data_IF_936786749211
#
_entry.id   IF_936786749211
#
_cell.length_a   1.000
_cell.length_b   1.000
_cell.length_c   1.000
_cell.angle_alpha   90.00
_cell.angle_beta   90.00
_cell.angle_gamma   90.00
#
_symmetry.space_group_name_H-M   'P 1'
#
loop_
_entity.id
_entity.type
_entity.pdbx_description
1 polymer ?
#
# COMPACT_ATOMS: atom_id res chain seq x y z
N UNK A 1 22.05 -7.72 -2.26
CA UNK A 1 22.86 -7.96 -1.78
C UNK A 1 23.56 -9.20 -1.77
N UNK A 2 22.67 -10.08 -0.05
CA UNK A 2 22.70 -11.44 0.61
C UNK A 2 22.33 -12.10 -0.85
N UNK A 3 21.04 -12.12 -1.62
CA UNK A 3 21.13 -12.94 -3.00
C UNK A 3 22.12 -13.29 -3.45
N UNK A 4 23.24 -12.18 -4.50
CA UNK A 4 24.02 -12.50 -5.06
C UNK A 4 25.36 -12.97 -4.61
N UNK A 5 25.74 -12.52 -3.17
CA UNK A 5 27.06 -12.34 -2.20
C UNK A 5 26.51 -14.06 -1.73
N UNK A 6 25.84 -14.21 -1.45
CA UNK A 6 25.49 -15.68 -0.64
C UNK A 6 25.63 -15.39 0.65
N UNK A 7 26.40 -16.12 1.72
CA UNK A 7 27.19 -15.78 2.74
C UNK A 7 28.46 -15.16 2.92
N UNK A 8 29.17 -14.78 2.00
CA UNK A 8 29.57 -13.33 1.71
C UNK A 8 29.01 -11.91 2.31
N UNK A 9 27.75 -12.35 2.21
CA UNK A 9 27.16 -10.45 2.44
C UNK A 9 27.36 -10.49 3.55
N UNK A 10 26.77 -11.51 4.69
CA UNK A 10 27.17 -11.48 6.55
C UNK A 10 28.95 -10.95 6.76
N UNK A 11 29.64 -11.74 5.91
CA UNK A 11 30.78 -11.37 6.14
C UNK A 11 31.05 -9.34 5.99
N UNK A 12 30.55 -9.38 4.88
CA UNK A 12 30.46 -7.80 4.59
C UNK A 12 29.66 -6.60 5.52
N UNK A 13 28.31 -7.15 6.37
CA UNK A 13 27.55 -6.67 6.67
C UNK A 13 28.02 -6.84 8.30
N UNK A 14 29.25 -7.47 8.38
CA UNK A 14 29.59 -7.61 9.96
C UNK A 14 31.27 -7.20 10.17
N UNK A 15 31.67 -6.33 8.91
CA UNK A 15 32.68 -5.39 8.92
C UNK A 15 32.53 -4.09 9.18
N UNK A 16 31.24 -3.38 8.18
CA UNK A 16 30.69 -1.92 8.31
C UNK A 16 29.83 -2.11 9.78
N UNK A 17 28.98 -3.11 10.32
CA UNK A 17 28.08 -3.03 11.16
C UNK A 17 28.39 -4.48 12.20
N UNK A 18 27.70 -4.29 13.43
CA UNK A 18 27.61 -4.80 14.19
C UNK A 18 26.80 -6.48 13.93
N UNK A 19 27.73 -7.83 14.69
CA UNK A 19 27.03 -8.87 14.71
C UNK A 19 25.68 -9.11 14.58
N UNK A 20 25.50 -8.61 15.73
CA UNK A 20 23.82 -8.61 16.54
C UNK A 20 23.05 -8.33 15.36
N UNK A 21 23.06 -6.78 14.74
CA UNK A 21 22.37 -6.38 13.65
C UNK A 21 21.97 -7.37 12.47
N UNK A 22 23.37 -8.35 12.14
CA UNK A 22 23.40 -9.42 10.99
C UNK A 22 22.09 -10.03 11.70
N UNK A 23 22.20 -10.72 13.03
CA UNK A 23 21.06 -11.66 13.16
C UNK A 23 20.00 -11.39 13.86
N UNK A 24 19.45 -9.74 13.93
CA UNK A 24 18.40 -8.79 13.89
C UNK A 24 17.55 -8.82 12.59
N UNK A 25 18.16 -8.11 12.15
CA UNK A 25 17.66 -9.25 10.43
C UNK A 25 17.73 -10.00 9.48
N UNK A 26 17.64 -10.70 10.50
CA UNK A 26 17.40 -12.48 10.21
C UNK A 26 18.24 -12.78 9.18
N UNK A 27 19.57 -12.84 9.02
CA UNK A 27 20.68 -12.94 8.28
C UNK A 27 21.26 -14.11 8.44
N UNK A 28 21.30 -14.50 9.82
CA UNK A 28 21.89 -15.11 10.40
C UNK A 28 21.42 -16.96 10.07
N UNK A 29 22.79 -17.79 10.11
CA UNK A 29 22.68 -19.02 9.34
C UNK A 29 21.51 -19.85 9.94
N UNK A 30 20.30 -19.85 9.07
CA UNK A 30 19.28 -20.84 9.33
C UNK A 30 19.85 -21.82 8.42
N UNK A 31 20.19 -23.34 8.99
CA UNK A 31 20.52 -24.38 8.38
C UNK A 31 19.56 -24.65 7.11
N UNK A 32 18.32 -24.41 6.99
CA UNK A 32 17.42 -24.36 5.78
C UNK A 32 17.48 -23.48 4.73
N UNK A 33 17.45 -22.24 4.91
CA UNK A 33 18.07 -21.39 4.33
C UNK A 33 19.81 -21.70 3.57
N UNK A 34 19.94 -22.23 4.24
CA UNK A 34 21.97 -22.49 2.93
C UNK A 34 21.03 -23.96 2.55
N UNK A 35 20.69 -25.10 2.10
CA UNK A 35 20.42 -25.89 1.64
C UNK A 35 19.75 -25.26 0.12
N UNK A 36 19.09 -24.58 0.78
CA UNK A 36 18.04 -23.63 -0.40
C UNK A 36 19.31 -22.48 -1.37
N UNK A 37 19.97 -22.21 -1.15
CA UNK A 37 21.41 -21.62 -1.50
C UNK A 37 22.20 -23.28 -2.49
N UNK A 38 22.34 -24.18 -2.20
CA UNK A 38 23.37 -25.41 -2.33
C UNK A 38 22.40 -25.71 -3.56
N UNK A 39 20.88 -25.74 -3.50
CA UNK A 39 20.12 -26.47 -4.26
C UNK A 39 19.74 -25.71 -5.72
N UNK A 40 20.35 -24.12 -5.41
CA UNK A 40 20.59 -23.14 -5.94
C UNK A 40 21.38 -23.01 -7.50
N UNK A 41 22.03 -24.42 -7.54
CA UNK A 41 23.05 -24.42 -8.62
C UNK A 41 22.25 -24.53 -9.96
N UNK A 42 21.42 -24.07 -9.67
CA UNK A 42 20.67 -24.27 -11.25
C UNK A 42 21.12 -24.04 -12.56
N UNK A 43 21.33 -25.14 -13.58
CA UNK A 43 21.48 -25.15 -14.84
C UNK A 43 21.05 -23.71 -15.34
N UNK A 44 22.49 -22.99 -15.34
CA UNK A 44 21.72 -21.25 -16.29
C UNK A 44 21.90 -21.80 -17.02
N UNK A 45 22.21 -22.44 -18.10
CA UNK A 45 22.24 -22.90 -19.72
C UNK A 45 20.73 -23.14 -19.94
N UNK A 46 19.67 -23.11 -19.51
CA UNK A 46 18.38 -23.42 -20.12
C UNK A 46 17.19 -22.25 -19.55
N UNK A 47 17.75 -20.75 -18.54
CA UNK A 47 17.10 -19.53 -18.41
C UNK A 47 17.12 -19.08 -19.59
N UNK A 48 16.19 -18.80 -20.01
CA UNK A 48 16.14 -17.62 -20.62
C UNK A 48 16.26 -16.09 -19.98
N UNK A 49 17.20 -15.37 -20.77
CA UNK A 49 18.01 -14.18 -20.42
C UNK A 49 17.19 -13.19 -19.70
N UNK A 50 15.41 -12.98 -20.57
CA UNK A 50 14.93 -12.19 -19.79
C UNK A 50 14.09 -12.45 -18.09
N UNK A 51 14.00 -14.00 -18.19
CA UNK A 51 13.89 -14.04 -16.75
C UNK A 51 14.90 -13.97 -15.83
N UNK A 52 15.77 -14.47 -16.02
CA UNK A 52 17.14 -13.88 -15.19
C UNK A 52 17.29 -12.00 -15.09
N UNK A 53 17.16 -11.79 -16.14
CA UNK A 53 17.02 -10.01 -16.37
C UNK A 53 15.89 -9.55 -15.08
N UNK A 54 14.64 -10.10 -15.22
CA UNK A 54 13.79 -10.02 -13.96
C UNK A 54 13.61 -10.37 -12.91
N UNK A 55 14.15 -11.50 -12.77
CA UNK A 55 14.61 -11.95 -11.23
C UNK A 55 15.37 -11.01 -10.86
N UNK A 56 16.42 -10.79 -11.59
CA UNK A 56 17.94 -9.73 -10.84
C UNK A 56 16.72 -8.12 -10.20
N UNK A 57 16.36 -7.73 -11.29
CA UNK A 57 15.58 -6.41 -11.03
C UNK A 57 14.57 -6.51 -9.64
N UNK A 58 13.96 -7.87 -9.75
CA UNK A 58 13.30 -7.50 -8.67
C UNK A 58 13.90 -8.02 -7.28
N UNK A 59 15.00 -8.59 -7.00
CA UNK A 59 16.08 -8.53 -6.07
C UNK A 59 16.56 -7.20 -5.96
N UNK A 60 16.95 -6.31 -6.50
CA UNK A 60 17.46 -4.84 -6.33
C UNK A 60 16.64 -4.11 -6.05
N UNK A 61 14.99 -4.55 -6.68
CA UNK A 61 13.86 -3.83 -5.93
C UNK A 61 13.72 -4.11 -4.31
N UNK A 62 13.71 -5.65 -3.96
CA UNK A 62 13.46 -5.50 -2.51
C UNK A 62 14.56 -5.40 -1.82
N UNK A 63 15.82 -5.84 -2.28
CA UNK A 63 16.70 -4.89 -1.81
C UNK A 63 16.63 -2.90 -1.45
N UNK A 64 16.22 -2.60 -2.56
CA UNK A 64 16.11 -1.09 -2.16
C UNK A 64 14.99 -0.98 -1.22
N UNK A 65 13.83 -2.01 -1.44
CA UNK A 65 12.77 -1.88 0.04
C UNK A 65 13.00 -2.00 1.02
N UNK A 66 14.11 -2.77 1.37
CA UNK A 66 14.73 -2.96 2.86
C UNK A 66 15.49 -1.60 2.93
N UNK A 67 16.42 -1.59 2.06
CA UNK A 67 17.50 -0.02 2.73
C UNK A 67 16.12 0.99 2.57
N UNK A 68 15.62 1.27 2.47
CA UNK A 68 14.54 2.40 2.71
C UNK A 68 14.01 2.55 3.64
N UNK A 69 13.83 1.06 4.28
CA UNK A 69 13.23 0.88 5.45
C UNK A 69 13.96 1.02 6.59
N UNK A 70 15.13 0.63 6.22
CA UNK A 70 16.32 0.91 7.43
C UNK A 70 16.58 2.62 7.21
N UNK A 71 16.62 2.96 5.96
CA UNK A 71 17.39 4.25 6.31
C UNK A 71 16.27 5.30 6.94
N UNK A 72 15.12 4.96 7.04
CA UNK A 72 13.94 5.62 7.59
C UNK A 72 13.74 5.09 9.39
N UNK A 73 14.44 4.22 9.76
CA UNK A 73 14.41 4.30 10.78
C UNK A 73 14.90 5.30 11.99
N UNK A 74 14.04 5.33 13.18
CA UNK A 74 14.97 6.15 14.03
C UNK A 74 16.49 5.91 14.42
N UNK A 75 16.90 6.94 14.55
CA UNK A 75 18.57 6.60 15.30
C UNK A 75 19.24 6.28 16.48
N UNK A 76 17.65 6.17 17.50
CA UNK A 76 17.84 5.11 19.17
C UNK A 76 16.90 4.44 18.49
N UNK A 77 16.08 3.91 17.35
CA UNK A 77 15.74 2.66 16.98
C UNK A 77 16.64 1.72 16.48
N UNK A 78 17.59 2.78 15.62
CA UNK A 78 18.70 1.57 14.73
C UNK A 78 19.68 1.41 16.26
N UNK A 79 20.01 2.33 16.99
CA UNK A 79 21.30 2.17 17.69
C UNK A 79 20.90 0.84 18.79
N UNK A 80 19.27 0.75 18.83
CA UNK A 80 19.03 -0.30 19.91
C UNK A 80 18.74 -1.68 19.12
N UNK A 81 18.64 -1.58 18.19
CA UNK A 81 18.79 -2.88 16.82
C UNK A 81 20.35 -3.40 16.62
N UNK A 82 21.16 -2.46 16.92
CA UNK A 82 22.48 -2.69 16.52
C UNK A 82 23.15 -3.03 18.13
N UNK A 83 22.75 -2.71 18.84
CA UNK A 83 23.06 -3.01 20.25
C UNK A 83 22.45 -4.09 21.27
N UNK A 84 21.54 -4.28 20.72
CA UNK A 84 20.55 -5.84 21.78
C UNK A 84 20.43 -6.26 20.75
N UNK A 85 20.03 -8.20 20.64
CA UNK A 85 18.93 -9.02 20.18
C UNK A 85 17.82 -8.82 20.74
N UNK A 86 17.12 -8.59 19.70
CA UNK A 86 15.58 -8.65 19.44
C UNK A 86 14.71 -9.86 19.80
N UNK A 87 14.13 -10.47 20.75
CA UNK A 87 13.21 -11.38 21.05
C UNK A 87 12.09 -11.52 19.76
N UNK A 88 12.12 -13.16 19.15
CA UNK A 88 11.57 -13.13 18.06
C UNK A 88 9.88 -12.32 17.93
N UNK A 89 9.32 -12.29 18.99
CA UNK A 89 8.51 -11.74 19.09
C UNK A 89 8.22 -9.94 18.85
N UNK A 90 9.27 -9.40 19.44
CA UNK A 90 9.63 -8.13 19.29
C UNK A 90 10.04 -7.89 17.35
N UNK A 91 10.81 -8.82 16.85
CA UNK A 91 11.40 -8.79 15.78
C UNK A 91 9.81 -8.72 14.72
N UNK A 92 8.79 -10.05 15.27
CA UNK A 92 7.88 -9.82 14.21
C UNK A 92 6.76 -8.96 14.42
N UNK A 93 6.81 -7.93 15.39
CA UNK A 93 5.94 -6.55 15.40
C UNK A 93 6.91 -5.82 14.46
N UNK A 94 8.20 -5.76 13.99
CA UNK A 94 9.06 -4.68 13.02
C UNK A 94 8.85 -5.22 11.73
N UNK A 95 8.22 -6.71 11.41
CA UNK A 95 8.20 -7.94 10.38
C UNK A 95 7.04 -6.79 9.46
N UNK A 96 7.46 -5.83 8.48
CA UNK A 96 6.21 -5.29 7.55
C UNK A 96 5.29 -5.63 7.52
N UNK A 97 4.69 -6.72 7.06
CA UNK A 97 3.67 -7.72 6.52
C UNK A 97 2.79 -7.32 7.69
N UNK A 98 3.10 -7.68 8.20
CA UNK A 98 2.55 -8.26 10.29
C UNK A 98 1.87 -7.78 10.76
N UNK A 99 2.75 -6.73 10.77
CA UNK A 99 2.88 -4.85 11.52
C UNK A 99 2.19 -4.28 10.95
N UNK A 100 1.97 -4.56 9.44
CA UNK A 100 1.20 -3.60 8.80
C UNK A 100 -0.28 -3.88 8.98
N UNK A 101 -0.65 -5.32 8.41
CA UNK A 101 -1.97 -5.67 8.83
C UNK A 101 -3.05 -6.32 9.88
N UNK A 102 -1.73 -5.92 10.85
CA UNK A 102 -2.17 -6.08 12.53
C UNK A 102 -1.69 -4.92 13.09
N UNK A 103 -1.86 -3.71 12.85
CA UNK A 103 -1.64 -1.97 13.81
C UNK A 103 -1.87 -2.75 15.18
N UNK A 104 -1.06 -3.35 15.78
CA UNK A 104 -1.46 -2.89 17.50
C UNK A 104 -1.77 -1.22 18.44
N UNK A 105 -2.54 -1.83 18.94
CA UNK A 105 -2.80 0.09 19.27
C UNK A 105 -1.75 0.96 19.52
N UNK A 106 -0.51 0.05 20.75
CA UNK A 106 0.67 0.67 20.31
C UNK A 106 1.97 0.93 19.39
N UNK A 107 1.70 0.49 18.43
CA UNK A 107 2.12 0.95 17.08
C UNK A 107 1.60 2.21 16.68
N UNK A 108 0.28 2.40 16.76
CA UNK A 108 -0.61 3.89 16.67
C UNK A 108 0.41 4.86 17.72
N UNK A 109 0.19 4.13 18.82
CA UNK A 109 0.50 5.33 19.78
C UNK A 109 1.97 5.94 20.12
N UNK A 110 2.98 4.88 19.38
CA UNK A 110 4.16 5.43 19.02
C UNK A 110 4.20 6.21 17.56
N UNK A 111 3.40 5.96 16.80
CA UNK A 111 3.49 6.74 15.62
C UNK A 111 2.89 8.08 16.04
N UNK A 112 2.30 8.37 16.87
CA UNK A 112 1.40 9.26 17.31
C UNK A 112 2.63 10.24 18.08
N UNK A 113 2.99 9.31 18.77
CA UNK A 113 4.15 10.49 20.01
C UNK A 113 5.35 10.70 18.56
N UNK A 114 5.58 9.36 17.79
CA UNK A 114 6.82 10.24 16.98
C UNK A 114 6.38 11.50 16.18
N UNK A 115 5.28 11.56 16.12
CA UNK A 115 4.79 13.16 15.10
C UNK A 115 4.52 14.03 16.04
N UNK A 116 3.86 13.99 17.60
CA UNK A 116 4.39 14.71 18.56
C UNK A 116 5.86 15.24 18.54
N UNK A 117 6.69 14.62 18.45
CA UNK A 117 7.77 15.11 19.00
C UNK A 117 8.55 15.48 17.73
N UNK A 118 8.23 15.08 16.23
CA UNK A 118 8.51 15.26 14.99
C UNK A 118 8.37 16.79 14.63
N UNK A 119 7.42 17.65 15.32
CA UNK A 119 6.37 19.06 15.34
C UNK A 119 6.80 19.22 16.52
N UNK A 120 7.45 18.98 16.96
CA UNK A 120 7.72 19.47 18.31
C UNK A 120 6.89 20.29 18.65
N UNK A 121 5.30 19.64 18.95
CA UNK A 121 4.39 19.84 20.28
C UNK A 121 4.65 19.75 21.18
N UNK A 122 4.87 20.78 22.55
CA UNK A 122 4.65 20.93 23.38
C UNK A 122 3.68 20.37 24.13
N UNK A 123 3.86 19.11 24.98
CA UNK A 123 2.70 18.19 25.81
C UNK A 123 2.15 19.01 26.86
N UNK A 124 2.74 20.29 27.60
CA UNK A 124 2.76 21.19 28.84
C UNK A 124 1.62 22.12 28.58
N UNK A 125 1.39 22.48 26.56
CA UNK A 125 1.29 23.56 26.62
C UNK A 125 -0.39 22.98 25.15
N UNK A 126 0.10 21.63 25.55
CA UNK A 126 -1.70 20.94 24.51
C UNK A 126 -2.88 20.82 25.76
N UNK A 127 -3.71 22.15 25.98
CA UNK A 127 -4.66 22.44 26.53
C UNK A 127 -5.58 22.95 25.06
N UNK A 128 -6.47 21.82 25.14
CA UNK A 128 -7.73 21.93 23.75
C UNK A 128 -8.76 22.75 24.86
N UNK A 129 -9.72 23.55 24.13
CA UNK A 129 -10.78 24.08 25.49
C UNK A 129 -11.79 23.61 24.82
N UNK A 130 -13.29 23.26 25.10
CA UNK A 130 -14.52 23.22 23.87
C UNK A 130 -15.55 23.61 23.88
N UNK A 131 -16.20 24.32 23.44
CA UNK A 131 -17.53 25.35 23.56
C UNK A 131 -18.73 24.46 24.01
N UNK A 132 -18.76 23.06 24.16
CA UNK A 132 -19.43 22.04 24.68
C UNK A 132 -19.18 21.71 25.94
N UNK A 133 -20.19 21.58 26.94
CA UNK A 133 -19.66 20.68 28.17
C UNK A 133 -19.73 18.98 27.99
N UNK A 134 -18.71 18.27 27.74
CA UNK A 134 -18.59 16.71 27.41
C UNK A 134 -18.96 16.11 28.37
N UNK A 135 -19.09 16.50 29.58
CA UNK A 135 -19.55 15.55 30.64
C UNK A 135 -21.30 15.49 30.25
N UNK A 136 -21.86 16.51 29.45
CA UNK A 136 -23.39 16.64 29.65
C UNK A 136 -23.54 15.98 28.11
N UNK A 137 -23.12 16.06 26.97
CA UNK A 137 -23.00 15.82 25.56
C UNK A 137 -22.34 14.56 25.11
N UNK A 138 -21.53 14.21 25.88
CA UNK A 138 -20.97 12.29 25.88
C UNK A 138 -20.01 12.20 26.97
N UNK A 139 -20.86 11.59 28.01
CA UNK A 139 -20.12 10.97 29.35
C UNK A 139 -19.15 10.13 28.77
N UNK A 140 -19.61 9.02 27.86
CA UNK A 140 -18.19 8.20 27.95
C UNK A 140 -16.80 8.82 26.68
N UNK A 141 -17.47 9.60 26.00
CA UNK A 141 -16.08 10.44 25.50
C UNK A 141 -15.06 10.94 26.26
N UNK A 142 -16.10 11.71 27.76
CA UNK A 142 -14.99 12.36 28.46
C UNK A 142 -14.45 11.29 29.44
N UNK A 143 -14.57 10.13 29.98
CA UNK A 143 -13.91 8.81 30.62
C UNK A 143 -12.76 8.72 29.46
N UNK A 144 -12.55 8.56 28.25
CA UNK A 144 -11.82 8.46 27.18
C UNK A 144 -10.74 9.39 27.09
N UNK A 145 -10.87 10.67 27.41
CA UNK A 145 -10.09 11.47 27.68
C UNK A 145 -9.87 11.71 28.80
N UNK A 146 -10.02 11.86 29.77
CA UNK A 146 -9.50 11.75 31.22
C UNK A 146 -8.76 10.52 31.53
N UNK A 147 -9.31 9.59 31.47
CA UNK A 147 -8.61 8.25 32.33
C UNK A 147 -7.70 8.18 31.09
N UNK A 148 -5.97 8.14 31.06
CA UNK A 148 -5.29 7.91 30.83
C UNK A 148 -4.84 5.99 30.70
N UNK A 149 -5.46 5.36 31.45
CA UNK A 149 -5.45 4.20 31.70
C UNK A 149 -6.86 3.66 30.65
N UNK A 150 -7.20 4.12 30.42
CA UNK A 150 -9.21 3.65 29.77
C UNK A 150 -8.47 2.59 28.61
N UNK A 151 -7.69 2.52 27.79
CA UNK A 151 -7.08 1.34 26.96
C UNK A 151 -6.33 0.70 27.55
N UNK A 152 -5.61 0.86 28.79
CA UNK A 152 -4.61 -0.14 29.41
C UNK A 152 -5.60 -0.83 29.76
N UNK A 153 -5.09 -2.00 29.34
CA UNK A 153 -5.67 -3.41 30.29
C UNK A 153 -7.25 -3.92 29.73
N UNK A 154 -8.21 -2.57 29.39
CA UNK A 154 -9.34 -3.16 27.74
C UNK A 154 -8.29 -3.47 27.07
N UNK A 155 -8.03 -5.42 26.49
CA UNK A 155 -7.67 -5.86 25.30
C UNK A 155 -8.86 -5.72 24.68
N UNK A 156 -8.97 -4.71 23.35
CA UNK A 156 -10.04 -3.90 22.76
C UNK A 156 -10.22 -5.55 21.40
N UNK A 157 -11.37 -5.72 22.38
CA UNK A 157 -11.94 -6.59 21.72
C UNK A 157 -12.48 -6.36 20.01
N UNK A 158 -11.82 -6.12 18.97
CA UNK A 158 -11.87 -5.71 17.91
C UNK A 158 -13.16 -6.00 17.47
N UNK A 159 -13.72 -7.30 17.80
CA UNK A 159 -14.79 -7.84 17.27
C UNK A 159 -16.18 -6.95 18.43
N UNK A 160 -15.81 -7.08 19.38
CA UNK A 160 -16.88 -6.09 20.00
C UNK A 160 -16.94 -4.57 19.25
N UNK A 161 -15.69 -3.89 18.79
CA UNK A 161 -15.83 -2.84 18.74
C UNK A 161 -16.88 -2.53 17.10
N UNK A 162 -15.86 -3.78 16.34
CA UNK A 162 -16.51 -4.13 14.95
C UNK A 162 -18.26 -4.05 15.03
N UNK A 163 -18.50 -4.90 16.32
CA UNK A 163 -20.25 -5.27 16.45
C UNK A 163 -20.90 -4.20 16.22
N UNK A 164 -20.18 -3.14 17.61
CA UNK A 164 -20.95 -2.04 17.78
C UNK A 164 -21.04 -1.09 16.72
N UNK A 165 -19.97 -0.76 15.94
CA UNK A 165 -19.88 -0.32 14.32
C UNK A 165 -20.88 -0.76 13.54
N UNK A 166 -21.28 -2.29 13.41
CA UNK A 166 -22.30 -2.54 12.89
C UNK A 166 -23.71 -2.44 13.24
N UNK A 167 -23.85 -2.01 14.70
CA UNK A 167 -24.93 -2.23 15.36
C UNK A 167 -25.66 -0.54 14.91
N UNK A 168 -24.10 0.46 15.16
CA UNK A 168 -24.44 1.88 14.97
C UNK A 168 -24.70 1.82 13.46
N UNK A 169 -24.29 1.19 12.58
CA UNK A 169 -24.78 1.24 11.02
C UNK A 169 -26.17 0.86 10.64
N UNK A 170 -26.64 0.02 11.56
CA UNK A 170 -27.98 -1.19 11.18
C UNK A 170 -28.93 0.32 11.70
N UNK A 171 -28.91 0.76 12.76
CA UNK A 171 -29.75 1.29 13.19
C UNK A 171 -29.68 2.81 12.44
N UNK A 172 -28.07 3.31 11.67
CA UNK A 172 -28.42 4.27 10.98
C UNK A 172 -29.12 3.80 9.49
N UNK A 173 -29.53 2.73 8.92
CA UNK A 173 -30.01 2.35 7.91
C UNK A 173 -31.78 2.29 8.07
N UNK A 174 -31.75 1.79 9.79
CA UNK A 174 -32.99 1.80 9.98
C UNK A 174 -33.76 3.49 10.02
N UNK A 175 -32.98 4.47 10.76
CA UNK A 175 -33.26 6.12 11.02
C UNK A 175 -33.62 6.41 9.62
N UNK A 176 -32.59 6.33 8.77
CA UNK A 176 -32.78 6.78 6.89
C UNK A 176 -33.97 5.80 6.30
N UNK A 177 -34.15 4.84 6.46
CA UNK A 177 -35.74 4.12 6.00
C UNK A 177 -36.63 5.13 6.87
N UNK A 178 -36.50 5.40 8.17
CA UNK A 178 -37.75 6.03 8.83
C UNK A 178 -37.83 7.52 8.24
N UNK A 179 -36.44 8.47 8.22
CA UNK A 179 -36.63 9.53 7.45
C UNK A 179 -36.78 9.75 5.81
N UNK A 180 -37.01 8.79 5.42
CA UNK A 180 -37.38 8.11 3.72
C UNK A 180 -38.60 7.90 3.64
N UNK A 181 -39.78 7.11 5.18
CA UNK A 181 -40.87 7.08 5.22
C UNK A 181 -41.73 7.88 5.81
N UNK A 182 -40.72 9.36 6.12
CA UNK A 182 -42.03 10.21 6.82
C UNK A 182 -42.05 11.16 5.31
N UNK A 183 -43.29 11.45 5.21
CA UNK A 183 -43.44 11.82 3.66
C UNK A 183 -42.99 13.68 3.93
N UNK A 184 -42.11 13.88 2.73
CA UNK A 184 -41.63 15.41 2.26
C UNK A 184 -42.58 16.49 2.54
N UNK A 185 -43.85 16.39 3.40
CA UNK A 185 -45.07 17.31 3.26
C UNK A 185 -44.13 19.04 3.65
N UNK A 186 -42.82 19.30 3.72
CA UNK A 186 -42.14 20.46 4.12
C UNK A 186 -41.74 20.39 2.92
N UNK A 187 -41.42 20.11 2.25
CA UNK A 187 -40.47 20.73 0.91
C UNK A 187 -40.94 20.42 -0.73
N UNK A 188 -42.10 20.52 -0.69
CA UNK A 188 -43.05 20.27 -2.62
C UNK A 188 -42.65 21.76 -2.59
N UNK A 189 -42.98 23.02 -1.84
CA UNK A 189 -42.75 24.49 -2.30
C UNK A 189 -41.24 24.74 -3.01
N UNK A 190 -40.34 24.13 -3.13
CA UNK A 190 -38.87 24.39 -3.56
C UNK A 190 -38.48 23.55 -4.81
N UNK A 191 -39.39 22.03 -4.59
CA UNK A 191 -38.87 21.18 -6.25
C UNK A 191 -39.63 21.68 -7.21
N UNK A 192 -40.17 22.82 -7.81
CA UNK A 192 -41.56 23.31 -8.82
C UNK A 192 -40.64 24.59 -9.25
N UNK A 193 -39.26 24.98 -9.03
CA UNK A 193 -38.43 25.46 -9.78
C UNK A 193 -37.37 25.14 -10.63
N UNK A 194 -37.06 23.72 -10.70
CA UNK A 194 -35.81 23.23 -11.39
C UNK A 194 -36.31 21.87 -12.73
N UNK A 195 -37.27 22.09 -12.95
CA UNK A 195 -37.99 20.91 -13.88
C UNK A 195 -37.91 21.50 -15.15
N UNK A 196 -37.55 23.04 -15.65
CA UNK A 196 -37.53 23.86 -16.92
C UNK A 196 -35.78 24.03 -17.49
N UNK A 197 -34.99 22.85 -17.90
CA UNK A 197 -34.18 22.86 -18.75
C UNK A 197 -33.66 21.39 -18.86
N UNK A 198 -34.74 20.94 -19.97
CA UNK A 198 -34.30 19.86 -21.33
C UNK A 198 -33.24 19.66 -21.64
N UNK A 199 -32.36 19.15 -21.89
CA UNK A 199 -32.51 17.65 -22.63
C UNK A 199 -31.37 17.43 -24.06
N UNK A 200 -31.46 16.49 -24.72
CA UNK A 200 -30.11 16.10 -25.19
C UNK A 200 -28.99 15.79 -24.82
N UNK A 201 -28.03 14.69 -24.98
CA UNK A 201 -28.17 14.05 -26.73
C UNK A 201 -27.57 12.77 -26.66
N UNK A 202 -28.18 11.87 -27.84
CA UNK A 202 -27.34 11.07 -28.87
C UNK A 202 -27.06 10.31 -28.33
N UNK A 203 -27.83 8.65 -28.84
CA UNK A 203 -27.27 7.23 -29.18
C UNK A 203 -25.95 7.32 -30.00
N UNK A 204 -25.09 6.62 -30.39
CA UNK A 204 -24.42 5.65 -31.61
C UNK A 204 -24.02 4.68 -30.89
N UNK A 205 -24.96 3.64 -31.46
CA UNK A 205 -24.03 2.60 -31.66
C UNK A 205 -23.18 2.16 -33.27
N UNK A 206 -22.45 1.47 -33.20
CA UNK A 206 -21.28 1.27 -34.31
C UNK A 206 -20.86 -0.05 -34.62
N UNK A 207 -21.66 -0.22 -35.51
CA UNK A 207 -21.13 -1.92 -36.11
C UNK A 207 -20.58 -1.95 -37.12
N UNK A 208 -19.31 -2.86 -37.00
CA UNK A 208 -18.19 -2.89 -38.15
C UNK A 208 -18.05 -3.99 -38.15
N UNK A 209 -18.72 -5.16 -38.53
CA UNK A 209 -18.06 -6.23 -39.42
C UNK A 209 -17.57 -6.28 -40.91
N UNK A 210 -15.80 -6.69 -40.48
CA UNK A 210 -15.83 -7.42 -42.38
C UNK A 210 -14.54 -8.15 -41.76
N UNK A 211 -15.40 -9.34 -42.49
CA UNK A 211 -14.48 -10.40 -42.22
C UNK A 211 -13.12 -10.49 -43.89
N UNK A 212 -12.06 -10.46 -43.44
CA UNK A 212 -10.88 -11.03 -44.36
C UNK A 212 -10.07 -12.08 -44.15
N UNK A 213 -10.71 -12.89 -44.64
CA UNK A 213 -9.96 -14.52 -44.69
C UNK A 213 -8.72 -14.61 -45.69
N UNK A 214 -7.65 -14.56 -44.68
CA UNK A 214 -6.58 -14.65 -45.58
C UNK A 214 -5.87 -15.96 -44.83
N UNK A 215 -5.52 -16.76 -45.72
CA UNK A 215 -5.05 -17.97 -45.47
C UNK A 215 -3.82 -18.76 -46.54
N UNK A 216 -2.63 -18.65 -45.79
CA UNK A 216 -1.36 -19.16 -46.10
C UNK A 216 -0.15 -19.21 -45.43
N UNK A 217 0.26 -20.27 -44.76
CA UNK A 217 1.54 -20.78 -44.20
C UNK A 217 2.23 -20.39 -43.34
N UNK A 218 1.80 -20.78 -41.94
CA UNK A 218 1.71 -20.28 -41.18
C UNK A 218 3.38 -21.68 -40.64
N UNK A 219 4.93 -21.12 -40.77
CA UNK A 219 5.88 -22.05 -39.99
C UNK A 219 5.37 -21.65 -38.40
N UNK A 220 4.39 -22.75 -37.99
CA UNK A 220 4.13 -23.01 -36.40
C UNK A 220 5.54 -22.81 -35.42
N UNK A 221 5.18 -21.28 -35.21
CA UNK A 221 6.19 -21.28 -34.37
C UNK A 221 5.53 -21.40 -33.30
N UNK A 222 5.74 -23.33 -32.47
CA UNK A 222 5.35 -23.02 -31.68
C UNK A 222 4.94 -22.88 -30.02
N UNK A 223 4.46 -21.72 -30.07
CA UNK A 223 4.09 -21.03 -28.88
C UNK A 223 2.76 -21.89 -27.84
N UNK A 224 3.32 -22.83 -27.92
CA UNK A 224 2.41 -23.57 -26.98
C UNK A 224 2.27 -25.00 -26.71
N UNK A 225 3.26 -25.82 -27.13
CA UNK A 225 3.88 -27.22 -26.83
C UNK A 225 3.67 -27.46 -25.63
N UNK A 226 2.82 -27.18 -24.22
CA UNK A 226 2.67 -27.29 -23.03
C UNK A 226 2.67 -28.74 -22.82
N UNK A 227 2.89 -29.78 -23.70
CA UNK A 227 2.33 -31.51 -23.66
C UNK A 227 3.65 -32.22 -24.55
N UNK A 228 4.57 -31.81 -24.97
CA UNK A 228 5.78 -32.41 -24.76
C UNK A 228 7.06 -32.25 -24.01
N UNK A 229 6.78 -31.53 -22.67
CA UNK A 229 7.64 -31.12 -21.28
C UNK A 229 8.17 -32.57 -20.69
N UNK A 230 9.60 -32.05 -21.23
CA UNK A 230 9.94 -33.30 -19.83
C UNK A 230 9.41 -32.98 -18.55
N UNK A 231 9.23 -33.76 -17.22
CA UNK A 231 8.80 -33.42 -15.98
C UNK A 231 9.29 -32.38 -15.40
N UNK A 232 10.87 -32.28 -15.67
CA UNK A 232 11.62 -31.25 -15.35
C UNK A 232 11.06 -29.83 -15.22
N UNK A 233 10.74 -29.83 -16.81
CA UNK A 233 10.65 -28.49 -17.22
C UNK A 233 9.23 -28.07 -16.85
N UNK A 234 7.97 -28.99 -16.73
CA UNK A 234 7.37 -28.66 -15.85
C UNK A 234 7.36 -28.53 -14.74
N UNK A 235 8.50 -29.15 -13.54
CA UNK A 235 8.44 -28.70 -11.87
C UNK A 235 9.07 -27.19 -12.10
N UNK A 236 9.81 -26.80 -13.64
CA UNK A 236 10.43 -25.50 -13.13
C UNK A 236 9.44 -24.29 -13.21
N UNK A 237 8.43 -24.63 -14.36
CA UNK A 237 7.69 -23.36 -14.48
C UNK A 237 6.77 -23.64 -13.58
N UNK A 238 6.09 -24.93 -12.71
CA UNK A 238 5.61 -24.67 -11.41
C UNK A 238 5.77 -23.89 -10.47
N UNK A 239 7.46 -23.86 -10.14
CA UNK A 239 7.94 -23.58 -9.35
C UNK A 239 8.41 -21.91 -9.34
N UNK A 240 8.42 -21.54 -11.00
CA UNK A 240 8.48 -20.14 -11.32
C UNK A 240 7.24 -19.51 -11.05
N UNK A 241 6.05 -20.45 -11.59
CA UNK A 241 4.40 -19.65 -11.59
C UNK A 241 4.34 -19.08 -9.66
N UNK A 242 4.69 -20.17 -9.13
CA UNK A 242 4.49 -20.34 -7.50
C UNK A 242 5.37 -18.61 -7.02
N UNK A 243 6.62 -18.96 -7.23
CA UNK A 243 7.19 -17.58 -7.17
C UNK A 243 7.00 -16.45 -7.68
N UNK A 244 6.23 -16.57 -9.37
CA UNK A 244 5.65 -14.93 -9.15
C UNK A 244 4.31 -14.97 -8.35
N UNK A 245 3.57 -15.72 -8.26
CA UNK A 245 2.25 -15.64 -7.91
C UNK A 245 2.41 -14.89 -6.40
N UNK A 246 3.34 -15.46 -5.42
CA UNK A 246 3.96 -14.87 -3.92
C UNK A 246 4.50 -13.81 -4.56
N UNK A 247 4.87 -12.77 -5.22
CA UNK A 247 5.32 -11.95 -5.33
C UNK A 247 4.53 -10.78 -5.71
N UNK A 248 3.71 -11.13 -6.47
CA UNK A 248 2.41 -10.48 -7.18
C UNK A 248 1.55 -10.35 -5.54
N UNK A 249 1.19 -11.25 -5.05
CA UNK A 249 0.54 -11.57 -3.94
C UNK A 249 1.16 -10.04 -3.03
N UNK A 250 2.39 -10.46 -3.01
CA UNK A 250 2.81 -9.13 -1.90
C UNK A 250 3.09 -7.67 -2.49
N UNK A 251 3.02 -7.75 -3.72
CA UNK A 251 2.68 -5.99 -4.54
C UNK A 251 1.45 -5.42 -4.27
N UNK A 252 0.88 -6.53 -4.10
CA UNK A 252 -0.92 -6.04 -4.43
C UNK A 252 -1.23 -6.07 -2.62
N UNK A 253 -0.78 -6.76 -1.52
CA UNK A 253 -0.90 -6.62 0.18
C UNK A 253 -0.30 -5.15 0.31
N UNK A 254 0.93 -4.80 -0.52
CA UNK A 254 1.69 -3.20 0.09
C UNK A 254 0.29 -2.44 -0.68
N UNK A 255 -0.05 -2.38 -1.77
CA UNK A 255 -1.32 -1.24 -2.67
C UNK A 255 -2.04 -1.42 -1.15
N UNK A 256 -2.52 -2.28 -0.89
CA UNK A 256 -4.19 -3.01 -0.12
C UNK A 256 -3.78 -1.84 1.24
N UNK A 257 -2.30 -2.05 1.77
CA UNK A 257 -2.59 -1.59 3.08
C UNK A 257 -2.46 -0.04 2.88
N UNK A 258 -1.80 0.33 1.91
CA UNK A 258 -1.44 1.97 1.53
C UNK A 258 -2.83 2.42 1.27
N UNK A 259 -4.15 2.27 0.41
CA UNK A 259 -5.27 2.42 0.59
C UNK A 259 -5.90 2.19 2.17
N UNK A 260 -5.88 1.62 3.34
CA UNK A 260 -5.98 1.88 4.24
C UNK A 260 -5.51 2.49 5.33
N UNK A 261 -4.12 2.54 4.88
CA UNK A 261 -3.71 4.21 5.84
C UNK A 261 -4.23 5.56 5.13
N UNK A 262 -4.07 5.67 3.54
CA UNK A 262 -4.83 6.99 2.86
C UNK A 262 -6.21 7.49 3.11
N UNK A 263 -7.11 5.83 3.86
CA UNK A 263 -8.47 6.11 4.41
C UNK A 263 -8.56 6.14 5.68
N UNK A 264 -7.41 5.91 6.49
CA UNK A 264 -7.05 6.57 8.36
C UNK A 264 -6.73 7.50 8.41
N UNK A 265 -6.07 8.70 7.32
CA UNK A 265 -5.38 9.70 7.61
C UNK A 265 -6.64 10.65 6.90
N UNK A 266 -7.22 9.78 6.05
CA UNK A 266 -8.89 10.74 5.65
C UNK A 266 -9.89 10.89 6.55
N UNK A 267 -9.74 9.83 7.48
CA UNK A 267 -10.83 9.76 7.88
C UNK A 267 -10.40 10.85 9.98
N UNK A 268 -9.03 10.66 10.25
CA UNK A 268 -7.91 11.52 11.03
C UNK A 268 -8.20 13.18 10.89
N UNK A 269 -8.28 13.60 9.57
CA UNK A 269 -8.19 14.98 8.57
C UNK A 269 -9.95 15.32 8.82
N UNK A 270 -10.70 14.51 8.27
CA UNK A 270 -12.25 15.18 8.41
C UNK A 270 -12.64 15.26 9.97
N UNK A 271 -12.28 14.10 10.58
CA UNK A 271 -12.40 14.29 12.26
C UNK A 271 -12.02 15.45 13.07
N UNK A 272 -10.92 16.06 12.54
CA UNK A 272 -10.48 17.37 13.06
C UNK A 272 -10.22 18.77 12.31
N UNK A 273 -11.29 18.16 11.08
CA UNK A 273 -12.19 19.47 10.26
C UNK A 273 -13.40 19.60 11.01
N UNK A 274 -14.11 18.58 11.68
CA UNK A 274 -15.33 18.89 11.90
C UNK A 274 -15.31 19.63 13.74
N UNK A 275 -14.13 19.59 14.60
CA UNK A 275 -13.93 19.87 15.54
C UNK A 275 -13.97 21.20 15.44
N UNK A 276 -13.63 21.70 13.92
CA UNK A 276 -13.64 23.32 14.32
C UNK A 276 -14.69 24.11 13.46
N UNK A 277 -15.80 23.33 13.29
CA UNK A 277 -16.76 23.50 12.78
C UNK A 277 -17.81 23.91 13.67
N UNK A 278 -18.33 24.59 13.82
CA UNK A 278 -19.29 25.42 15.21
C UNK A 278 -20.76 25.22 14.69
N UNK A 279 -21.38 24.51 13.10
CA UNK A 279 -22.24 23.97 13.33
C UNK A 279 -22.45 22.46 12.44
N UNK A 280 -23.05 21.71 13.24
CA UNK A 280 -22.69 20.10 13.00
C UNK A 280 -23.20 19.40 12.36
N UNK A 281 -24.59 20.26 12.03
CA UNK A 281 -25.46 19.79 11.07
C UNK A 281 -25.23 19.34 9.49
N UNK A 282 -23.90 20.40 9.16
CA UNK A 282 -23.33 20.13 8.03
C UNK A 282 -22.08 18.97 7.66
N UNK A 283 -21.93 18.89 9.23
CA UNK A 283 -20.94 17.60 9.28
C UNK A 283 -21.71 16.56 8.90
N UNK A 284 -20.72 15.24 8.10
CA UNK A 284 -21.38 14.14 8.59
C UNK A 284 -21.49 13.35 9.64
N UNK A 285 -22.64 12.18 9.92
CA UNK A 285 -23.20 12.18 10.83
C UNK A 285 -22.45 11.48 11.84
N UNK A 286 -20.87 10.71 11.38
CA UNK A 286 -20.24 10.07 12.21
C UNK A 286 -19.19 11.19 12.96
N UNK A 287 -18.97 12.67 12.65
CA UNK A 287 -18.26 13.78 13.04
C UNK A 287 -19.45 14.14 14.04
N UNK A 288 -20.25 14.60 14.30
CA UNK A 288 -21.33 15.32 15.32
C UNK A 288 -20.86 15.12 16.35
N UNK A 289 -20.56 13.90 16.79
CA UNK A 289 -20.63 13.70 18.44
C UNK A 289 -19.13 14.41 18.70
N UNK A 290 -18.16 14.83 17.42
CA UNK A 290 -16.52 15.17 18.01
C UNK A 290 -17.25 16.80 18.85
N UNK A 291 -16.52 17.23 20.12
CA UNK A 291 -16.78 18.52 20.48
C UNK A 291 -16.22 19.49 19.83
N UNK A 292 -16.92 20.60 19.84
CA UNK A 292 -16.81 21.91 19.11
C UNK A 292 -15.35 22.37 19.56
N UNK A 293 -14.64 22.61 19.25
CA UNK A 293 -13.03 23.64 19.55
C UNK A 293 -13.44 24.84 19.72
N UNK A 294 -12.79 25.40 21.17
CA UNK A 294 -13.02 26.73 21.09
C UNK A 294 -12.06 27.63 20.10
N UNK A 295 -12.51 28.06 19.40
CA UNK A 295 -11.60 29.10 17.85
C UNK A 295 -11.36 30.41 18.40
N UNK A 296 -11.90 30.84 19.82
CA UNK A 296 -11.94 32.17 20.49
C UNK A 296 -10.97 32.15 21.60
N UNK A 297 -10.75 31.24 21.76
CA UNK A 297 -9.45 30.59 22.94
C UNK A 297 -8.22 30.84 22.03
N UNK A 298 -6.98 31.71 22.19
CA UNK A 298 -6.03 31.21 21.43
C UNK A 298 -5.15 30.38 21.86
N UNK A 299 -4.92 29.80 23.03
CA UNK A 299 -4.71 28.30 23.32
C UNK A 299 -4.65 27.17 23.17
N UNK A 300 -6.77 26.99 22.66
CA UNK A 300 -7.55 26.21 22.15
C UNK A 300 -7.15 26.04 20.33
N UNK A 301 -6.79 26.96 19.65
CA UNK A 301 -6.77 27.29 18.31
C UNK A 301 -5.76 26.87 18.06
N UNK A 302 -4.28 27.15 19.06
CA UNK A 302 -3.41 26.79 18.64
C UNK A 302 -2.44 24.94 18.73
N UNK A 303 -3.41 24.71 19.92
CA UNK A 303 -3.62 23.42 20.30
C UNK A 303 -4.17 22.49 18.94
N UNK A 304 -5.55 23.23 18.28
CA UNK A 304 -6.11 22.49 16.82
C UNK A 304 -5.16 22.72 16.13
N UNK A 305 -4.37 23.78 15.97
CA UNK A 305 -3.55 23.86 14.15
C UNK A 305 -1.98 22.92 14.50
N UNK A 306 -2.01 22.35 16.16
CA UNK A 306 -0.68 21.40 16.55
C UNK A 306 -1.15 20.07 15.79
N UNK A 307 -2.60 19.98 16.40
CA UNK A 307 -2.99 18.16 16.04
C UNK A 307 -4.09 18.31 14.90
N UNK A 308 -4.02 19.20 14.09
CA UNK A 308 -3.92 19.33 12.27
C UNK A 308 -2.47 18.84 11.54
N UNK A 309 -1.78 19.86 12.07
CA UNK A 309 -0.47 19.32 11.48
C UNK A 309 0.05 17.99 11.98
N UNK A 310 -0.02 17.31 12.82
CA UNK A 310 0.47 16.31 13.42
C UNK A 310 -0.45 15.37 12.91
N UNK A 311 -1.81 15.48 12.41
CA UNK A 311 -2.68 14.57 11.42
C UNK A 311 -2.57 14.36 9.98
N UNK A 312 -1.93 15.88 9.35
CA UNK A 312 -1.00 15.91 8.23
C UNK A 312 0.09 14.96 8.17
N UNK A 313 0.76 15.02 9.24
CA UNK A 313 2.23 14.08 9.23
C UNK A 313 1.95 12.56 9.61
N UNK A 314 0.88 12.52 10.43
CA UNK A 314 0.43 10.98 10.74
C UNK A 314 0.98 10.02 9.15
N UNK A 315 1.18 9.19 9.16
CA UNK A 315 1.41 8.82 7.99
C UNK A 315 2.41 9.55 6.73
N UNK A 316 3.09 10.68 6.60
CA UNK A 316 3.86 11.22 6.12
C UNK A 316 4.80 10.38 5.65
N UNK A 317 5.48 9.99 6.71
CA UNK A 317 6.72 8.74 6.50
C UNK A 317 6.24 7.55 5.64
N UNK A 318 4.85 6.86 5.61
CA UNK A 318 4.24 5.63 4.95
C UNK A 318 4.30 6.43 3.55
N UNK A 319 3.75 7.39 3.03
CA UNK A 319 3.57 7.76 1.99
C UNK A 319 4.93 8.03 1.30
N UNK A 320 5.37 8.59 1.84
CA UNK A 320 7.15 9.03 1.07
C UNK A 320 7.58 8.09 0.65
N UNK A 321 7.43 6.72 1.59
CA UNK A 321 7.64 5.58 1.46
C UNK A 321 6.96 4.53 -0.09
N UNK A 322 5.79 4.71 0.19
CA UNK A 322 5.26 4.51 -0.94
C UNK A 322 4.98 4.88 -2.36
N UNK A 323 5.69 6.37 -2.08
CA UNK A 323 5.53 7.52 -3.52
C UNK A 323 7.27 6.82 -3.88
N UNK A 324 7.84 7.09 -3.39
CA UNK A 324 8.95 6.29 -3.47
C UNK A 324 9.62 4.85 -4.36
N UNK A 325 8.61 3.91 -3.28
CA UNK A 325 8.40 2.65 -3.77
C UNK A 325 7.64 2.75 -5.59
N UNK A 326 6.72 3.65 -5.53
CA UNK A 326 5.55 3.84 -6.63
C UNK A 326 6.59 4.43 -7.69
N UNK A 327 7.73 5.37 -7.70
CA UNK A 327 8.41 5.87 -8.62
C UNK A 327 9.71 5.39 -8.93
N UNK A 328 9.60 5.06 -8.42
CA UNK A 328 11.12 3.29 -8.59
C UNK A 328 10.13 2.21 -9.48
N UNK A 329 9.69 1.96 -8.60
CA UNK A 329 8.68 0.61 -9.34
C UNK A 329 8.44 1.18 -11.13
N UNK A 330 8.00 2.15 -10.91
CA UNK A 330 6.88 2.72 -12.57
C UNK A 330 8.57 3.04 -13.35
N UNK A 331 9.46 3.70 -12.89
CA UNK A 331 10.51 3.94 -13.57
C UNK A 331 11.16 2.71 -14.25
N UNK A 332 11.42 1.41 -13.38
CA UNK A 332 12.38 0.32 -13.86
C UNK A 332 10.96 -0.66 -14.82
N UNK A 333 9.51 -0.32 -14.50
CA UNK A 333 8.46 -1.01 -15.29
C UNK A 333 8.43 0.09 -16.93
N UNK A 334 8.89 1.14 -16.82
CA UNK A 334 8.50 1.76 -18.28
C UNK A 334 10.26 1.79 -18.59
N UNK A 335 11.44 1.58 -17.88
CA UNK A 335 12.63 1.34 -18.58
C UNK A 335 12.43 -0.03 -19.29
N UNK A 336 12.09 -1.27 -18.80
CA UNK A 336 11.36 -2.29 -19.28
C UNK A 336 10.83 -2.37 -20.42
N UNK A 337 9.88 -1.66 -20.17
CA UNK A 337 8.68 -1.73 -21.48
C UNK A 337 9.28 -0.46 -22.64
N UNK A 338 10.32 -0.01 -22.50
CA UNK A 338 10.98 0.75 -23.90
C UNK A 338 11.79 -0.32 -24.15
N UNK A 339 12.48 -1.46 -23.00
CA UNK A 339 13.50 -2.12 -23.63
C UNK A 339 13.22 -3.45 -24.37
N UNK A 340 11.69 -3.84 -23.83
CA UNK A 340 10.83 -4.86 -24.42
C UNK A 340 10.09 -4.34 -25.87
N UNK A 341 9.57 -3.06 -25.86
CA UNK A 341 9.32 -2.03 -27.24
C UNK A 341 10.77 -2.54 -28.42
N UNK A 342 12.09 -1.79 -27.78
CA UNK A 342 12.77 -1.63 -28.81
C UNK A 342 13.47 -3.01 -29.09
N UNK A 343 13.61 -4.09 -28.68
CA UNK A 343 13.76 -5.24 -28.57
C UNK A 343 12.69 -6.06 -29.96
N UNK A 344 11.28 -5.81 -29.60
CA UNK A 344 10.29 -5.67 -30.61
C UNK A 344 10.07 -5.25 -32.07
N UNK A 345 10.71 -3.95 -31.92
CA UNK A 345 11.02 -3.44 -32.81
C UNK A 345 12.68 -3.74 -33.82
N UNK A 346 13.18 -4.16 -32.88
CA UNK A 346 14.53 -4.78 -33.81
C UNK A 346 14.31 -6.34 -34.93
N UNK A 347 13.84 -6.75 -33.95
CA UNK A 347 14.01 -8.24 -34.46
C UNK A 347 12.88 -7.98 -35.73
N UNK A 348 12.01 -6.85 -35.62
CA UNK A 348 10.78 -6.70 -36.58
C UNK A 348 11.39 -5.94 -37.54
N UNK A 349 12.71 -5.01 -37.63
CA UNK A 349 13.42 -4.72 -38.29
C UNK A 349 14.55 -5.54 -39.49
N UNK A 350 14.69 -6.71 -38.46
CA UNK A 350 16.00 -7.90 -39.00
C UNK A 350 15.07 -8.42 -39.79
N UNK A 351 13.40 -8.38 -39.62
CA UNK A 351 12.79 -9.99 -40.02
C UNK A 351 12.18 -8.97 -41.77
N UNK A 352 12.25 -7.54 -41.58
CA UNK A 352 11.68 -7.22 -42.44
C UNK A 352 13.04 -6.51 -43.21
N UNK A 353 14.49 -6.98 -43.43
CA UNK A 353 15.44 -6.51 -43.69
C UNK A 353 15.18 -8.18 -44.78
N UNK A 354 15.41 -9.05 -44.00
CA UNK A 354 15.76 -10.61 -44.28
C UNK A 354 14.35 -10.82 -45.65
N UNK A 355 13.45 -10.52 -45.44
CA UNK A 355 12.04 -10.72 -46.35
C UNK A 355 12.04 -9.71 -47.59
N UNK A 356 12.92 -8.21 -47.59
CA UNK A 356 13.27 -7.75 -48.76
C UNK A 356 14.54 -7.93 -49.62
N UNK A 357 15.58 -9.20 -48.64
CA UNK A 357 16.30 -9.66 -49.47
C UNK A 357 15.82 -10.96 -50.10
N UNK A 358 15.02 -11.77 -49.44
CA UNK A 358 15.15 -13.05 -50.25
C UNK A 358 13.54 -12.72 -51.20
N UNK A 359 13.04 -11.35 -51.33
CA UNK A 359 12.06 -10.88 -52.20
C UNK A 359 12.91 -10.68 -53.69
N UNK A 360 14.43 -10.14 -53.52
CA UNK A 360 15.04 -9.69 -54.39
C UNK A 360 15.96 -10.55 -55.12
N UNK A 361 15.98 -12.06 -54.09
CA UNK A 361 16.71 -13.31 -54.60
C UNK A 361 15.80 -13.92 -55.54
N UNK A 362 14.59 -13.89 -55.10
CA UNK A 362 13.01 -14.38 -56.30
C UNK A 362 13.03 -14.15 -57.35
N UNK A 363 13.20 -12.66 -57.19
CA UNK A 363 12.66 -11.64 -58.61
C UNK A 363 14.53 -12.08 -59.55
N UNK A 364 15.52 -12.29 -59.09
CA UNK A 364 16.70 -12.33 -60.16
C UNK A 364 16.91 -13.71 -60.50
N UNK A 365 15.73 -14.74 -59.53
CA UNK A 365 15.61 -16.41 -60.35
C UNK A 365 14.52 -16.52 -61.37
N UNK A 366 13.59 -15.76 -61.42
CA UNK A 366 12.71 -15.78 -62.36
C UNK A 366 12.73 -14.99 -63.40
#
# INVERSE_FOLDING_TARGET
>A
MFFYLGPVAIAIICLIDSQVLVKNMGFWYNRNLFSVFIFQQINIRDVPIEQMFFYNIQVVIRSLIIAIRYGYFHDEGYSQMSRCMFKKTKLEDHLIMTSWIFSKLSSIDQEIEATVWRNRVDEENFKCYFMENIEITNPELQERLVNVDHYKGRHLNIKIMRKYVKQHEKLRRQKSLLEANFPAHMNEEVQNSKNIENGSSISMAHQVNSSQKIESDSESIHYGVIMHSNWDEILYSSVEFVGSLTLIYQNYLFVFIGLIDFKRRKLMINAIGAMAEPIKQFSPKQYRYLPTVNLLCLKSLNTWVDLRICSLDIGKRYLTRIFLYSSIYLGFYLFFAIVLLLSYTCNALDWFQCESVVSKAFKYAA
#
